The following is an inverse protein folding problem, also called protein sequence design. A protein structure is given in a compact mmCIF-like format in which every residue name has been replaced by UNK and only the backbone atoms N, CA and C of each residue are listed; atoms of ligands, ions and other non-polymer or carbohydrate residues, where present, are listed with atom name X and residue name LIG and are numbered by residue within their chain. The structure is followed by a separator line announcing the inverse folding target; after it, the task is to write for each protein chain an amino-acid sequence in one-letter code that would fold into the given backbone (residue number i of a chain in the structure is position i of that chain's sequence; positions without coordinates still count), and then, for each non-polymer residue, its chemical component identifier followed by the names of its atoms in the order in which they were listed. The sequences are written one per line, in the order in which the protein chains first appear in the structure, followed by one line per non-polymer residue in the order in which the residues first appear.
data_IF_704953967265
#
_entry.id   IF_704953967265
#
_cell.length_a   1.000
_cell.length_b   1.000
_cell.length_c   1.000
_cell.angle_alpha   90.00
_cell.angle_beta   90.00
_cell.angle_gamma   90.00
#
_symmetry.space_group_name_H-M   'P 1'
#
loop_
_entity.id
_entity.type
_entity.pdbx_description
1 polymer ?
#
# COMPACT_ATOMS: atom_id res chain seq x y z
N UNK A 1 -1.34 -2.33 -4.53
CA UNK A 1 -2.08 -3.47 -3.35
C UNK A 1 -3.14 -2.60 -2.63
N UNK A 2 -4.14 -3.45 -1.84
CA UNK A 2 -4.51 -2.72 -0.61
C UNK A 2 -4.18 -3.52 0.39
N UNK A 3 -4.05 -1.66 1.76
CA UNK A 3 -3.29 -2.31 2.97
C UNK A 3 -4.47 -3.18 3.92
N UNK A 4 -3.78 -4.34 4.39
CA UNK A 4 -4.50 -4.87 5.25
C UNK A 4 -3.25 -4.72 7.20
N UNK A 5 -3.98 -4.42 7.79
CA UNK A 5 -3.68 -4.86 9.28
C UNK A 5 -4.49 -5.46 10.26
N UNK A 6 -3.11 -6.06 11.29
CA UNK A 6 -3.45 -6.79 12.03
C UNK A 6 -3.67 -6.07 14.12
N UNK A 7 -4.31 -5.69 14.92
CA UNK A 7 -4.33 -5.57 16.06
C UNK A 7 -4.33 -6.40 17.14
N UNK A 8 -3.68 -6.07 18.06
CA UNK A 8 -3.75 -6.95 19.29
C UNK A 8 -5.53 -7.86 19.85
N UNK A 9 -5.91 -6.39 19.33
CA UNK A 9 -7.47 -6.21 19.77
C UNK A 9 -8.49 -7.59 19.41
N UNK A 10 -8.16 -8.42 18.42
CA UNK A 10 -8.05 -9.40 17.29
C UNK A 10 -8.44 -8.78 16.10
N UNK A 11 -8.64 -7.54 15.62
CA UNK A 11 -8.57 -6.63 14.62
C UNK A 11 -8.10 -7.36 13.28
N UNK A 12 -7.98 -7.94 12.00
CA UNK A 12 -7.72 -8.01 11.20
C UNK A 12 -8.63 -7.28 9.69
N UNK A 13 -8.10 -6.87 8.65
CA UNK A 13 -9.03 -5.99 7.79
C UNK A 13 -8.18 -4.88 7.29
N UNK A 14 -8.99 -4.16 6.35
CA UNK A 14 -8.42 -3.20 5.41
C UNK A 14 -8.23 -1.58 6.47
N UNK A 15 -7.92 -0.89 6.08
CA UNK A 15 -7.88 0.57 6.90
C UNK A 15 -8.31 1.56 6.27
N UNK A 16 -9.76 2.65 6.31
CA UNK A 16 -9.78 3.66 5.37
C UNK A 16 -8.93 4.84 6.26
N UNK A 17 -7.87 5.10 5.17
CA UNK A 17 -7.29 6.25 5.30
C UNK A 17 -8.12 7.34 4.28
N UNK A 18 -8.81 8.37 4.59
CA UNK A 18 -9.09 9.26 3.68
C UNK A 18 -8.19 9.88 2.92
N UNK A 19 -8.08 10.29 2.11
CA UNK A 19 -6.81 11.25 1.01
C UNK A 19 -7.27 12.78 1.68
N UNK A 20 -6.97 13.04 3.26
CA UNK A 20 -7.04 13.76 3.75
C UNK A 20 -5.77 14.99 3.59
N UNK A 21 -5.55 16.29 2.92
CA UNK A 21 -4.45 16.63 2.88
C UNK A 21 -3.54 16.69 3.65
N UNK A 22 -3.30 16.60 4.75
CA UNK A 22 -2.87 16.52 6.13
C UNK A 22 -1.52 15.84 5.92
N UNK A 23 -2.17 14.66 5.17
CA UNK A 23 -1.36 13.44 4.63
C UNK A 23 0.18 13.45 3.86
N UNK A 24 -0.25 14.68 3.35
CA UNK A 24 1.21 15.26 1.85
C UNK A 24 1.60 16.02 2.79
N UNK A 25 1.50 16.39 4.38
CA UNK A 25 2.78 17.25 5.18
C UNK A 25 3.21 16.34 6.08
N UNK A 26 2.29 14.91 6.66
CA UNK A 26 2.84 13.81 7.80
C UNK A 26 2.62 13.06 7.41
N UNK A 27 3.63 12.09 8.25
CA UNK A 27 3.37 10.19 7.92
C UNK A 27 2.33 9.80 8.61
N UNK A 28 1.00 9.45 8.07
CA UNK A 28 -0.18 8.84 8.90
C UNK A 28 0.47 7.84 9.75
N UNK A 29 -0.40 8.04 11.05
CA UNK A 29 0.16 7.09 12.14
C UNK A 29 -1.30 6.07 12.00
N UNK A 30 -1.37 4.89 11.55
CA UNK A 30 -2.10 3.79 11.42
C UNK A 30 -2.64 3.49 12.88
N UNK A 31 -3.88 3.18 13.36
CA UNK A 31 -4.45 3.10 14.17
C UNK A 31 -5.69 1.97 13.84
N UNK A 32 -6.10 1.01 15.37
CA UNK A 32 -6.92 0.01 15.13
C UNK A 32 -8.65 0.65 14.91
N UNK A 33 -9.67 0.77 13.91
CA UNK A 33 -10.33 1.24 13.60
C UNK A 33 -11.28 1.12 15.31
N UNK A 34 -11.39 0.11 15.75
CA UNK A 34 -12.05 -0.96 17.13
C UNK A 34 -11.26 -0.43 17.94
N UNK A 35 -10.28 -0.33 18.65
CA UNK A 35 -9.70 -0.31 19.83
C UNK A 35 -8.80 0.97 19.79
N UNK A 36 -8.52 1.43 18.77
CA UNK A 36 -7.72 3.00 18.72
C UNK A 36 -6.20 2.43 19.02
N UNK A 37 -5.60 1.01 19.17
CA UNK A 37 -4.46 0.76 19.56
C UNK A 37 -3.62 0.80 18.13
N UNK A 38 -2.23 0.71 18.47
CA UNK A 38 -1.07 0.16 17.37
C UNK A 38 -1.64 -1.28 16.33
N UNK A 39 -1.23 -1.23 15.34
CA UNK A 39 -1.44 -2.28 14.58
C UNK A 39 -0.34 -2.73 13.67
N UNK A 40 -0.20 -3.80 13.40
CA UNK A 40 0.99 -4.48 12.40
C UNK A 40 0.49 -4.30 11.02
N UNK A 41 1.35 -3.71 9.72
CA UNK A 41 0.76 -3.48 8.85
C UNK A 41 1.42 -5.28 8.01
N UNK A 42 0.60 -5.97 7.64
CA UNK A 42 0.44 -6.88 6.98
C UNK A 42 0.51 -7.07 5.29
N UNK A 43 -0.15 -5.90 4.73
CA UNK A 43 0.54 -5.68 3.23
C UNK A 43 -0.01 -4.42 2.93
N UNK A 44 0.42 -3.68 1.77
CA UNK A 44 0.18 -2.78 1.36
C UNK A 44 1.56 -1.70 1.24
N UNK A 45 2.37 -2.03 2.21
CA UNK A 45 3.32 -1.02 2.49
C UNK A 45 4.63 -1.15 1.50
N UNK A 46 4.37 -1.97 0.62
CA UNK A 46 4.92 -1.82 -0.54
C UNK A 46 5.29 -1.31 -1.80
N UNK A 47 6.07 -0.94 -2.32
CA UNK A 47 5.49 -0.02 -3.88
C UNK A 47 5.84 -1.11 -4.61
N UNK A 48 4.83 -1.86 -5.87
CA UNK A 48 5.24 -2.43 -6.56
C UNK A 48 4.99 -2.07 -8.17
N UNK A 49 6.30 -1.87 -8.67
CA UNK A 49 5.65 -1.62 -10.54
C UNK A 49 4.75 -3.20 -10.78
N UNK A 50 3.68 -2.22 -11.28
CA UNK A 50 2.84 -2.95 -11.67
C UNK A 50 2.70 -3.59 -13.05
N UNK A 51 3.57 -2.73 -14.23
CA UNK A 51 3.58 -2.43 -15.91
C UNK A 51 5.02 -2.00 -15.78
N UNK A 52 5.50 -2.39 -16.87
CA UNK A 52 6.60 -1.61 -17.35
C UNK A 52 6.21 -1.97 -18.73
N UNK A 53 6.38 -0.81 -19.76
CA UNK A 53 6.74 -0.18 -20.87
C UNK A 53 7.53 -0.10 -21.85
N UNK A 54 8.11 -0.62 -23.36
CA UNK A 54 9.48 -0.23 -23.67
C UNK A 54 9.32 -0.02 -25.14
N UNK A 55 9.86 0.80 -25.63
CA UNK A 55 9.95 0.87 -27.45
C UNK A 55 11.85 0.46 -27.15
N UNK A 56 11.38 -0.85 -28.20
CA UNK A 56 12.40 -1.48 -28.80
C UNK A 56 12.85 -1.48 -29.94
N UNK A 57 14.16 -1.33 -30.26
CA UNK A 57 14.70 -0.82 -32.38
C UNK A 57 13.93 -1.86 -32.76
N UNK A 58 13.28 -1.68 -33.93
CA UNK A 58 13.51 -3.30 -34.86
C UNK A 58 14.75 -3.48 -35.44
N UNK A 59 15.31 -4.53 -34.54
CA UNK A 59 16.40 -4.97 -35.48
C UNK A 59 16.05 -6.15 -35.33
N UNK A 60 16.39 -6.30 -36.61
CA UNK A 60 15.64 -7.83 -37.38
C UNK A 60 16.19 -8.97 -36.32
N UNK A 61 15.28 -9.66 -36.25
CA UNK A 61 15.53 -11.26 -36.23
C UNK A 61 15.60 -11.87 -37.19
N UNK A 62 16.93 -11.77 -37.06
CA UNK A 62 17.90 -12.84 -37.67
C UNK A 62 17.09 -14.35 -37.69
N UNK A 63 16.73 -15.13 -38.54
CA UNK A 63 16.38 -16.30 -38.08
C UNK A 63 16.70 -17.25 -38.11
#
# INVERSE_FOLDING_TARGET
LKTEVRCSCGYRGGVDYGLKEEFHLSFPLLKCPRCGGDVDILSGRECAIKNVEMEVPNAGIEK
#
